data_IF_030793143843
#
_entry.id   IF_030793143843
#
_cell.length_a   1.000
_cell.length_b   1.000
_cell.length_c   1.000
_cell.angle_alpha   90.00
_cell.angle_beta   90.00
_cell.angle_gamma   90.00
#
_symmetry.space_group_name_H-M   'P 1'
#
loop_
_entity.id
_entity.type
_entity.pdbx_description
1 polymer ?
#
# COMPACT_ATOMS: atom_id res chain seq x y z
N UNK A 1 6.76 -39.80 30.15
CA UNK A 1 7.29 -39.16 28.54
C UNK A 1 6.53 -37.96 27.82
N UNK A 2 6.67 -36.81 28.19
CA UNK A 2 6.35 -35.59 27.09
C UNK A 2 7.06 -35.69 26.14
N UNK A 3 6.38 -36.07 24.95
CA UNK A 3 6.83 -35.38 23.39
C UNK A 3 7.64 -34.39 23.42
N UNK A 4 8.67 -34.29 22.82
CA UNK A 4 9.35 -32.49 22.64
C UNK A 4 8.56 -31.90 21.85
N UNK A 5 7.72 -32.28 20.45
CA UNK A 5 6.96 -31.45 20.06
C UNK A 5 6.22 -30.46 20.22
N UNK A 6 5.60 -30.71 21.64
CA UNK A 6 4.73 -29.65 22.27
C UNK A 6 5.85 -28.66 22.68
N UNK A 7 7.00 -28.18 22.68
CA UNK A 7 8.02 -27.55 23.68
C UNK A 7 7.81 -26.60 22.42
N UNK A 8 7.78 -26.78 21.28
CA UNK A 8 8.00 -25.74 19.71
C UNK A 8 6.79 -24.69 19.61
N UNK A 9 5.85 -25.42 20.37
CA UNK A 9 4.71 -24.50 20.15
C UNK A 9 4.12 -23.11 21.27
N UNK A 10 5.01 -23.73 22.59
CA UNK A 10 5.08 -22.78 23.59
C UNK A 10 5.75 -21.27 23.01
N UNK A 11 6.95 -21.08 22.55
CA UNK A 11 7.91 -20.41 21.63
C UNK A 11 6.81 -19.50 21.00
N UNK A 12 5.76 -19.68 20.09
CA UNK A 12 4.74 -18.60 19.28
C UNK A 12 3.94 -17.92 20.45
N UNK A 13 3.33 -18.54 21.40
CA UNK A 13 2.86 -17.97 22.31
C UNK A 13 2.79 -16.86 23.42
N UNK A 14 4.31 -16.37 23.41
CA UNK A 14 4.57 -15.69 24.68
C UNK A 14 4.97 -14.26 23.61
N UNK A 15 4.23 -13.10 22.95
CA UNK A 15 4.64 -12.08 22.58
C UNK A 15 3.27 -11.14 23.13
N UNK A 16 4.05 -10.63 24.54
CA UNK A 16 3.68 -9.76 25.24
C UNK A 16 2.91 -8.93 24.41
N UNK A 17 1.62 -9.08 24.14
CA UNK A 17 1.04 -7.64 23.39
C UNK A 17 0.88 -6.46 24.17
N UNK A 18 1.82 -5.37 24.23
CA UNK A 18 2.12 -4.74 24.73
C UNK A 18 0.82 -3.55 24.11
N UNK A 19 0.08 -3.45 24.82
CA UNK A 19 -1.86 -2.42 24.48
C UNK A 19 -0.72 -1.55 24.29
N UNK A 20 -1.07 -0.78 23.04
CA UNK A 20 -0.91 0.99 23.06
C UNK A 20 -1.70 1.46 23.16
N UNK A 21 -1.55 2.69 23.82
CA UNK A 21 -3.07 3.80 23.51
C UNK A 21 -3.21 4.30 22.38
N UNK A 22 -4.13 4.33 22.33
CA UNK A 22 -5.55 5.41 20.59
C UNK A 22 -4.39 6.19 20.49
N UNK A 23 -4.24 6.94 21.56
CA UNK A 23 -3.37 8.43 20.93
C UNK A 23 -1.99 8.21 20.16
N UNK A 24 -1.18 6.84 20.88
CA UNK A 24 0.09 6.54 20.12
C UNK A 24 -0.26 5.91 18.79
N UNK A 25 -1.21 5.02 18.69
CA UNK A 25 -1.62 4.27 17.31
C UNK A 25 -2.04 6.03 16.66
N UNK A 26 -2.86 6.44 16.71
CA UNK A 26 -3.24 7.94 16.28
C UNK A 26 -2.02 9.01 15.70
N UNK A 27 -0.62 8.82 16.14
CA UNK A 27 0.06 9.66 15.72
C UNK A 27 1.01 8.60 15.09
N UNK A 28 1.00 7.51 15.09
CA UNK A 28 2.01 6.98 14.67
C UNK A 28 1.33 6.51 13.16
N UNK A 29 0.12 6.46 12.86
CA UNK A 29 -0.63 6.27 11.91
C UNK A 29 -0.63 7.27 10.81
N UNK A 30 -0.79 8.68 11.44
CA UNK A 30 -0.66 10.41 10.87
C UNK A 30 0.99 10.19 10.48
N UNK A 31 1.93 9.57 11.17
CA UNK A 31 2.82 9.73 10.15
C UNK A 31 3.51 8.88 9.00
N UNK A 32 2.80 7.74 9.22
CA UNK A 32 3.04 6.91 8.05
C UNK A 32 2.26 7.46 6.82
N UNK A 33 1.00 8.05 7.22
CA UNK A 33 -0.10 8.71 5.99
C UNK A 33 0.76 9.60 5.65
N UNK A 34 1.55 10.41 6.57
CA UNK A 34 1.90 11.55 5.90
C UNK A 34 3.49 11.53 5.29
N UNK A 35 4.21 10.28 5.26
CA UNK A 35 5.47 10.02 4.81
C UNK A 35 5.55 9.19 3.76
N UNK A 36 4.12 8.89 2.85
CA UNK A 36 3.84 7.93 2.09
C UNK A 36 4.23 8.57 0.39
N UNK A 37 5.46 9.43 0.80
CA UNK A 37 6.09 9.66 -1.03
C UNK A 37 6.38 8.17 -1.17
N UNK A 38 6.72 7.72 -2.55
CA UNK A 38 7.20 6.48 -2.65
C UNK A 38 6.59 5.54 -2.35
N UNK A 39 5.37 5.46 -1.69
CA UNK A 39 4.68 3.79 -1.41
C UNK A 39 4.76 4.17 0.31
N UNK A 40 3.34 4.02 0.75
CA UNK A 40 2.68 4.22 2.12
C UNK A 40 3.57 2.43 2.97
N UNK A 41 3.42 1.32 1.99
CA UNK A 41 3.83 0.27 2.45
C UNK A 41 5.12 0.35 3.50
N UNK A 42 6.04 0.44 2.37
CA UNK A 42 7.90 0.38 2.93
C UNK A 42 7.31 1.40 4.34
N UNK A 43 7.31 2.07 4.58
CA UNK A 43 7.15 3.31 5.59
C UNK A 43 6.30 2.60 6.60
N UNK A 44 5.12 1.88 6.56
CA UNK A 44 4.73 1.23 7.62
C UNK A 44 5.56 0.11 8.18
N UNK A 45 6.27 -0.77 7.25
CA UNK A 45 6.88 -1.71 7.56
C UNK A 45 8.29 -1.20 8.26
N UNK A 46 8.83 0.35 7.84
CA UNK A 46 10.13 0.55 8.76
C UNK A 46 9.44 1.30 10.26
N UNK A 47 8.24 1.44 9.76
CA UNK A 47 7.74 2.32 11.03
C UNK A 47 7.61 0.89 12.51
N UNK A 48 6.20 0.42 11.88
CA UNK A 48 5.96 -1.12 12.75
C UNK A 48 6.98 -1.77 13.23
N UNK A 49 8.10 -2.43 12.28
CA UNK A 49 9.20 -3.23 12.92
C UNK A 49 10.32 -2.67 12.54
N UNK A 50 10.70 -1.68 12.40
CA UNK A 50 12.05 -1.60 12.13
C UNK A 50 12.54 -0.39 13.58
N UNK A 51 11.73 0.47 13.63
CA UNK A 51 11.70 1.71 14.78
C UNK A 51 10.97 1.58 15.98
N UNK A 52 9.17 1.01 15.78
CA UNK A 52 8.23 0.88 17.18
C UNK A 52 8.69 -0.65 17.31
N UNK A 53 9.66 -1.15 16.68
CA UNK A 53 9.40 -2.97 16.89
C UNK A 53 8.09 -3.56 17.28
N UNK A 54 7.12 -3.13 16.96
CA UNK A 54 5.38 -3.36 17.54
C UNK A 54 5.23 -5.20 16.95
N UNK A 55 5.53 -4.83 15.85
CA UNK A 55 5.71 -6.60 14.69
C UNK A 55 6.95 -6.88 14.51
N UNK A 56 7.15 -7.94 14.38
CA UNK A 56 8.12 -8.90 14.01
C UNK A 56 7.84 -8.77 11.99
N UNK A 57 9.22 -9.05 11.43
CA UNK A 57 9.07 -8.89 10.09
C UNK A 57 8.39 -10.11 9.45
N UNK A 58 8.16 -11.33 10.33
CA UNK A 58 7.51 -12.53 9.98
C UNK A 58 5.82 -12.07 10.45
N UNK A 59 5.57 -11.36 11.47
CA UNK A 59 3.61 -11.09 11.26
C UNK A 59 3.61 -9.78 11.03
N UNK A 60 3.80 -9.07 10.18
CA UNK A 60 3.70 -8.03 9.38
C UNK A 60 3.66 -8.43 8.00
N UNK A 61 4.57 -9.31 7.29
CA UNK A 61 4.11 -9.97 6.25
C UNK A 61 3.14 -11.02 6.36
N UNK A 62 2.78 -11.66 7.72
CA UNK A 62 1.04 -12.62 7.59
C UNK A 62 -0.02 -11.45 7.63
N UNK A 63 0.23 -10.44 8.46
CA UNK A 63 -0.78 -9.70 8.86
C UNK A 63 -1.45 -8.44 6.88
N UNK A 64 -0.25 -8.48 6.63
CA UNK A 64 -0.24 -7.84 4.92
C UNK A 64 -1.00 -8.94 4.00
N UNK A 65 -0.28 -10.16 4.23
CA UNK A 65 -1.24 -11.18 3.26
C UNK A 65 -2.66 -11.39 3.83
N UNK A 66 -3.18 -11.33 4.88
CA UNK A 66 -4.71 -11.35 5.50
C UNK A 66 -4.46 -10.21 4.90
N UNK A 67 -4.66 -9.29 4.61
CA UNK A 67 -4.99 -7.69 4.74
C UNK A 67 -5.53 -7.61 3.13
N UNK A 68 -4.61 -8.71 2.12
CA UNK A 68 -4.64 -8.76 0.68
C UNK A 68 -5.89 -9.60 0.19
N UNK A 69 -6.55 -10.21 1.44
CA UNK A 69 -7.74 -10.94 0.81
C UNK A 69 -9.09 -10.20 1.36
N UNK A 70 -9.01 -9.13 2.06
CA UNK A 70 -10.00 -7.96 2.23
C UNK A 70 -10.07 -7.12 1.21
N UNK A 71 -11.17 -6.55 0.20
CA UNK A 71 -11.41 -5.76 -0.56
C UNK A 71 -11.14 -4.51 -0.24
N UNK A 72 -10.30 -3.89 -0.46
CA UNK A 72 -10.02 -2.08 0.13
C UNK A 72 -8.51 -2.17 -0.49
N UNK A 73 -8.32 -0.88 0.39
CA UNK A 73 -6.78 -0.30 0.33
C UNK A 73 -5.96 -1.40 1.08
N UNK A 74 -4.92 -1.79 0.92
CA UNK A 74 -4.19 -2.92 1.49
C UNK A 74 -3.69 -1.95 3.16
N UNK A 75 -2.93 -0.45 2.63
CA UNK A 75 -2.83 0.06 3.94
C UNK A 75 -3.36 0.22 5.07
N UNK A 76 -4.76 0.42 4.40
CA UNK A 76 -6.23 0.64 5.45
C UNK A 76 -6.17 -0.28 6.23
N UNK A 77 -6.87 -1.62 5.63
CA UNK A 77 -6.76 -2.94 6.24
C UNK A 77 -6.10 -2.77 7.41
N UNK A 78 -4.70 -3.14 6.90
CA UNK A 78 -3.27 -3.09 7.72
C UNK A 78 -3.48 -2.28 9.08
N UNK A 79 -3.79 -1.05 8.72
CA UNK A 79 -4.06 -0.01 9.92
C UNK A 79 -5.02 -0.13 10.76
N UNK A 80 -6.05 -0.73 10.04
CA UNK A 80 -7.40 -1.46 11.36
C UNK A 80 -7.10 -3.00 11.93
N UNK A 81 -6.12 -4.08 11.34
CA UNK A 81 -5.99 -5.01 12.02
C UNK A 81 -5.02 -4.72 12.76
N UNK A 82 -3.61 -3.67 12.29
CA UNK A 82 -2.66 -3.38 13.59
C UNK A 82 -3.32 -2.42 14.65
N UNK A 83 -3.94 -1.56 14.52
CA UNK A 83 -5.43 -1.06 15.57
C UNK A 83 -6.20 -1.40 16.71
N UNK A 84 -6.48 -2.79 15.59
CA UNK A 84 -7.49 -3.87 16.57
C UNK A 84 -6.78 -4.78 17.42
N UNK A 85 -5.27 -4.79 16.63
CA UNK A 85 -4.49 -5.73 17.54
C UNK A 85 -3.81 -5.10 19.27
N UNK A 86 -3.41 -3.71 18.74
CA UNK A 86 -3.08 -3.24 19.67
C UNK A 86 -3.87 -2.50 20.66
N UNK A 87 -4.94 -1.95 20.47
CA UNK A 87 -6.03 -1.04 21.16
C UNK A 87 -7.50 -1.45 20.68
N UNK A 88 -8.00 -2.34 20.77
CA UNK A 88 -9.02 -2.81 20.71
C UNK A 88 -9.89 -2.52 19.07
N UNK A 89 -11.09 -2.00 19.47
CA UNK A 89 -11.68 -1.53 18.61
C UNK A 89 -11.66 -0.07 18.94
N UNK A 90 -10.99 0.54 19.78
CA UNK A 90 -10.93 2.07 19.45
C UNK A 90 -9.49 2.47 19.50
N UNK A 91 -8.61 1.24 19.12
CA UNK A 91 -6.99 1.44 18.49
C UNK A 91 -7.35 1.36 16.63
N UNK A 92 -8.82 0.86 16.21
CA UNK A 92 -8.93 0.52 14.77
C UNK A 92 -9.63 1.91 14.37
N UNK A 93 -10.49 2.46 15.21
CA UNK A 93 -10.44 3.75 14.61
C UNK A 93 -9.49 4.96 15.06
N UNK A 94 -8.84 4.69 15.59
CA UNK A 94 -7.63 5.82 15.89
C UNK A 94 -6.51 5.70 15.01
N UNK A 95 -5.89 4.57 14.68
CA UNK A 95 -5.45 4.11 13.37
C UNK A 95 -5.84 4.71 11.77
N UNK A 96 -7.33 4.27 11.87
CA UNK A 96 -7.55 4.72 10.23
C UNK A 96 -7.73 6.07 10.76
N UNK A 97 -8.43 7.05 11.68
CA UNK A 97 -8.50 8.12 11.58
C UNK A 97 -7.01 8.87 11.31
N UNK A 98 -6.16 8.64 12.12
CA UNK A 98 -4.97 8.82 12.00
C UNK A 98 -4.41 8.97 10.23
N UNK A 99 -4.54 7.46 9.60
CA UNK A 99 -4.13 7.67 8.31
C UNK A 99 -4.64 8.11 7.42
N UNK A 100 -6.25 8.32 7.75
CA UNK A 100 -6.93 9.41 6.49
C UNK A 100 -6.79 11.05 7.02
N UNK A 101 -6.83 11.18 8.21
CA UNK A 101 -7.48 12.27 8.70
C UNK A 101 -6.19 13.28 8.29
N UNK A 102 -5.40 13.24 8.27
CA UNK A 102 -3.74 14.17 7.81
C UNK A 102 -3.43 14.48 7.05
N UNK A 103 -3.39 13.39 6.07
CA UNK A 103 -3.47 13.06 4.04
C UNK A 103 -4.58 14.21 3.77
N UNK A 104 -5.85 13.71 4.47
CA UNK A 104 -7.04 14.68 3.95
C UNK A 104 -6.94 16.25 4.69
N UNK A 105 -6.94 16.42 5.76
CA UNK A 105 -6.20 17.92 6.03
C UNK A 105 -5.37 18.39 4.88
N UNK A 106 -4.29 17.61 4.76
CA UNK A 106 -3.50 18.65 3.98
C UNK A 106 -4.21 19.12 2.82
N UNK A 107 -4.49 18.25 2.12
CA UNK A 107 -5.38 17.82 0.87
C UNK A 107 -6.02 19.20 0.74
N UNK A 108 -6.72 19.46 1.71
CA UNK A 108 -8.47 20.56 1.92
C UNK A 108 -7.53 21.52 1.94
N UNK A 109 -6.61 22.15 2.45
CA UNK A 109 -6.07 23.14 3.00
C UNK A 109 -5.64 23.73 1.66
N UNK A 110 -4.54 22.63 1.23
CA UNK A 110 -4.42 22.79 -0.37
C UNK A 110 -5.18 23.53 -1.51
N UNK A 111 -5.84 22.72 -1.34
CA UNK A 111 -7.60 22.96 -2.58
C UNK A 111 -8.10 24.42 -1.96
N UNK A 112 -8.02 24.78 -0.79
CA UNK A 112 -8.62 25.99 -0.35
C UNK A 112 -7.31 27.29 -0.73
N UNK A 113 -6.11 27.51 -0.62
CA UNK A 113 -5.35 27.85 -1.34
C UNK A 113 -5.71 28.08 -2.37
N UNK A 114 -5.85 27.14 -2.93
CA UNK A 114 -5.54 26.98 -4.95
C UNK A 114 -6.43 28.78 -5.00
N UNK A 115 -8.19 28.04 -4.58
CA UNK A 115 -9.63 28.42 -4.95
C UNK A 115 -8.71 30.18 -4.41
N UNK A 116 -8.19 30.10 -3.86
CA UNK A 116 -7.80 31.85 -3.44
C UNK A 116 -6.70 32.47 -4.50
N UNK A 117 -5.41 31.58 -4.32
CA UNK A 117 -4.37 32.00 -5.09
C UNK A 117 -3.97 31.35 -6.66
N UNK A 118 -4.93 30.23 -7.27
CA UNK A 118 -4.53 29.43 -8.07
C UNK A 118 -4.55 29.86 -9.28
N UNK A 119 -4.84 31.29 -9.34
CA UNK A 119 -4.88 32.18 -10.37
C UNK A 119 -3.39 32.76 -11.11
N UNK A 120 -2.51 33.33 -9.97
CA UNK A 120 -1.30 33.49 -10.23
C UNK A 120 -0.66 32.32 -10.98
N UNK A 121 -0.15 32.86 -11.87
CA UNK A 121 1.17 32.40 -12.72
C UNK A 121 2.17 31.22 -12.41
N UNK A 122 2.65 32.13 -11.05
CA UNK A 122 3.77 31.29 -10.15
C UNK A 122 3.23 29.83 -9.72
N UNK A 123 1.89 30.15 -8.85
CA UNK A 123 1.46 28.72 -8.55
C UNK A 123 0.62 28.14 -9.49
N UNK A 124 0.20 28.48 -11.06
CA UNK A 124 0.64 27.59 -11.47
C UNK A 124 1.70 26.23 -12.18
N UNK A 125 2.74 27.42 -12.24
CA UNK A 125 4.10 27.19 -12.17
C UNK A 125 4.82 26.02 -11.43
N UNK A 126 4.27 26.02 -10.64
CA UNK A 126 4.86 25.15 -9.53
C UNK A 126 4.19 23.75 -9.19
N UNK A 127 2.28 24.09 -9.67
CA UNK A 127 1.57 23.23 -9.30
C UNK A 127 1.74 22.13 -10.86
N UNK A 128 2.44 22.70 -12.27
CA UNK A 128 3.11 21.60 -13.09
C UNK A 128 4.05 21.57 -12.80
N UNK A 129 4.84 21.34 -12.14
CA UNK A 129 6.31 20.95 -11.59
C UNK A 129 5.54 19.91 -10.55
N UNK A 130 5.11 20.20 -9.88
CA UNK A 130 4.47 19.39 -8.76
C UNK A 130 3.85 17.60 -9.77
N UNK A 131 3.51 17.80 -10.54
CA UNK A 131 2.04 17.20 -11.30
C UNK A 131 3.70 16.57 -12.51
N UNK A 132 4.60 16.76 -12.56
CA UNK A 132 5.32 16.59 -13.91
C UNK A 132 5.71 15.38 -12.89
N UNK A 133 6.35 15.76 -11.35
CA UNK A 133 7.17 14.69 -10.68
C UNK A 133 6.17 13.81 -10.19
N UNK A 134 5.19 14.07 -10.54
CA UNK A 134 4.46 12.72 -10.02
C UNK A 134 4.10 11.86 -10.78
N UNK A 135 3.57 12.24 -11.86
CA UNK A 135 4.06 11.59 -13.43
C UNK A 135 5.08 10.28 -13.53
N UNK A 136 6.18 11.61 -13.08
CA UNK A 136 7.70 11.05 -13.32
C UNK A 136 7.76 9.58 -12.59
N UNK A 137 6.92 9.76 -10.92
CA UNK A 137 7.56 8.93 -10.04
C UNK A 137 6.28 7.79 -10.30
N UNK A 138 5.28 8.25 -10.79
CA UNK A 138 4.51 6.81 -11.22
C UNK A 138 5.28 5.82 -12.26
N UNK A 139 5.42 6.44 -13.58
CA UNK A 139 6.45 5.77 -14.50
C UNK A 139 7.86 5.52 -14.23
N UNK A 140 8.14 5.76 -13.66
CA UNK A 140 9.62 5.37 -12.36
C UNK A 140 9.18 3.89 -11.68
N UNK A 141 7.82 3.95 -11.43
CA UNK A 141 7.50 2.66 -10.66
C UNK A 141 6.97 1.78 -11.72
N UNK A 142 6.25 2.00 -12.30
CA UNK A 142 5.69 1.25 -14.24
C UNK A 142 6.99 0.59 -14.16
N UNK A 143 8.07 1.39 -14.71
CA UNK A 143 9.74 0.80 -15.26
C UNK A 143 10.45 -0.37 -14.11
N UNK A 144 10.49 0.14 -12.98
CA UNK A 144 10.55 -0.77 -11.78
C UNK A 144 10.01 -2.53 -11.58
N UNK A 145 8.99 -1.89 -12.01
CA UNK A 145 8.40 -3.43 -11.89
C UNK A 145 7.86 -4.05 -13.32
N UNK A 146 7.96 -3.32 -14.65
CA UNK A 146 8.20 -3.99 -15.63
C UNK A 146 9.81 -4.26 -16.29
N UNK A 147 10.84 -4.42 -15.61
CA UNK A 147 12.19 -4.76 -14.99
C UNK A 147 12.14 -6.14 -14.58
N UNK A 148 11.07 -6.06 -13.48
CA UNK A 148 11.15 -7.35 -12.59
C UNK A 148 10.61 -8.42 -13.71
N UNK A 149 9.49 -8.01 -14.32
CA UNK A 149 8.89 -8.84 -15.36
C UNK A 149 9.78 -9.45 -16.75
N UNK A 150 10.46 -8.51 -17.12
CA UNK A 150 10.91 -8.67 -18.23
C UNK A 150 11.89 -10.57 -18.53
N UNK A 151 12.59 -10.80 -17.67
CA UNK A 151 12.67 -12.30 -17.34
C UNK A 151 12.05 -13.22 -17.89
N UNK A 152 10.34 -13.16 -18.61
CA UNK A 152 9.29 -13.87 -18.88
C UNK A 152 8.58 -13.65 -20.30
N UNK A 153 9.41 -14.12 -21.50
CA UNK A 153 9.13 -12.80 -22.67
C UNK A 153 7.53 -13.05 -22.86
N UNK A 154 6.48 -14.43 -22.58
CA UNK A 154 5.43 -13.74 -22.65
C UNK A 154 4.24 -12.83 -21.86
N UNK A 155 5.21 -12.50 -20.86
CA UNK A 155 4.29 -11.39 -20.04
C UNK A 155 4.75 -9.96 -20.91
N UNK A 156 5.23 -10.27 -21.78
CA UNK A 156 5.77 -8.72 -22.52
C UNK A 156 4.35 -8.54 -23.34
N UNK A 157 4.49 -9.80 -24.07
CA UNK A 157 3.06 -9.61 -24.63
C UNK A 157 1.53 -9.42 -24.38
N UNK A 158 1.26 -9.70 -23.08
CA UNK A 158 0.62 -8.93 -22.54
C UNK A 158 0.63 -8.07 -21.56
N UNK A 159 1.76 -7.01 -21.10
CA UNK A 159 1.93 -5.57 -21.18
C UNK A 159 1.79 -5.07 -21.93
N UNK A 160 2.28 -4.98 -23.23
CA UNK A 160 2.26 -4.51 -25.01
C UNK A 160 0.59 -4.55 -25.18
N UNK A 161 0.13 -5.48 -24.90
CA UNK A 161 -1.24 -5.32 -25.63
C UNK A 161 -2.61 -4.95 -24.43
N UNK A 162 -2.20 -4.89 -23.19
CA UNK A 162 -2.59 -3.60 -21.71
C UNK A 162 -2.74 -2.51 -22.51
N UNK A 163 -1.02 -1.93 -22.91
CA UNK A 163 -0.97 -0.68 -22.94
C UNK A 163 -1.43 -0.17 -24.20
N UNK A 164 -1.55 -0.89 -25.19
CA UNK A 164 -2.20 -0.96 -26.61
C UNK A 164 -3.45 -0.26 -26.63
N UNK A 165 -4.50 -1.09 -25.87
CA UNK A 165 -5.77 -1.69 -25.62
C UNK A 165 -6.04 -0.11 -25.16
N UNK A 166 -5.30 0.30 -23.52
CA UNK A 166 -5.74 1.59 -23.08
C UNK A 166 -5.29 2.53 -23.93
N UNK A 167 -4.40 2.72 -24.24
CA UNK A 167 -3.83 4.49 -25.34
C UNK A 167 -4.36 4.67 -26.41
N UNK A 168 -4.53 3.14 -27.11
CA UNK A 168 -5.07 3.58 -28.76
C UNK A 168 -6.59 3.11 -29.03
N UNK A 169 -6.92 2.29 -28.18
CA UNK A 169 -8.41 1.91 -27.66
C UNK A 169 -9.49 2.79 -26.96
N UNK A 170 -8.75 3.40 -25.74
CA UNK A 170 -9.33 4.16 -25.15
C UNK A 170 -10.30 3.32 -24.50
N UNK A 171 -10.48 1.64 -23.84
CA UNK A 171 -10.87 0.97 -23.64
C UNK A 171 -10.51 1.71 -22.10
N UNK A 172 -12.63 1.40 -21.35
CA UNK A 172 -12.54 1.13 -19.71
C UNK A 172 -11.26 0.36 -18.93
N UNK A 173 -10.82 1.02 -18.02
CA UNK A 173 -10.06 -0.33 -17.57
C UNK A 173 -10.74 -1.76 -17.34
N UNK A 174 -12.02 -1.56 -17.22
CA UNK A 174 -12.66 -3.19 -16.81
C UNK A 174 -12.40 -4.23 -18.17
N UNK A 175 -12.86 -3.50 -19.39
CA UNK A 175 -12.65 -4.29 -20.48
C UNK A 175 -11.11 -4.86 -20.72
N UNK A 176 -10.38 -3.71 -20.16
CA UNK A 176 -8.35 -4.04 -20.50
C UNK A 176 -8.21 -5.55 -19.58
N UNK A 177 -8.78 -5.53 -18.51
CA UNK A 177 -8.38 -6.55 -17.64
C UNK A 177 -9.29 -7.44 -17.97
N UNK A 178 -10.79 -7.78 -18.35
CA UNK A 178 -11.33 -8.63 -18.50
C UNK A 178 -10.72 -9.29 -19.81
N UNK A 179 -10.19 -8.95 -20.66
CA UNK A 179 -9.26 -9.64 -21.98
C UNK A 179 -7.59 -10.04 -21.34
N UNK A 180 -7.36 -9.10 -20.75
CA UNK A 180 -5.59 -9.52 -20.27
C UNK A 180 -5.20 -10.38 -19.22
N UNK A 181 -6.30 -10.39 -18.21
CA UNK A 181 -6.70 -11.64 -17.33
C UNK A 181 -6.24 -12.97 -17.98
N UNK A 182 -7.34 -13.57 -18.55
CA UNK A 182 -7.45 -14.96 -18.98
C UNK A 182 -6.05 -15.38 -19.92
N UNK A 183 -5.75 -14.45 -20.45
CA UNK A 183 -4.54 -14.36 -21.38
C UNK A 183 -2.88 -14.26 -20.46
N UNK A 184 -3.28 -13.99 -19.43
CA UNK A 184 -1.59 -13.74 -18.22
C UNK A 184 -2.03 -15.28 -17.57
N UNK A 185 -2.91 -15.69 -17.16
CA UNK A 185 -3.38 -17.30 -16.53
C UNK A 185 -3.24 -18.33 -17.68
N UNK A 186 -3.37 -17.99 -18.70
CA UNK A 186 -2.73 -18.89 -20.38
C UNK A 186 -1.30 -19.42 -19.89
N UNK A 187 -0.88 -18.18 -20.33
CA UNK A 187 0.81 -18.07 -20.09
C UNK A 187 1.39 -18.46 -18.90
N UNK A 188 0.39 -17.95 -18.14
CA UNK A 188 1.31 -18.56 -15.94
C UNK A 188 0.92 -19.92 -15.84
N UNK A 189 -0.10 -20.49 -16.32
CA UNK A 189 -0.21 -21.96 -16.18
C UNK A 189 0.64 -22.92 -17.09
N UNK A 190 1.42 -22.53 -18.35
CA UNK A 190 2.38 -22.50 -19.18
C UNK A 190 3.69 -22.87 -18.65
N UNK A 191 3.90 -21.53 -17.77
CA UNK A 191 4.88 -21.69 -17.03
C UNK A 191 4.97 -22.83 -15.81
N UNK A 192 3.93 -23.61 -15.34
CA UNK A 192 3.75 -24.07 -14.00
C UNK A 192 4.15 -25.50 -14.50
N UNK A 193 3.99 -25.63 -15.74
CA UNK A 193 3.78 -27.11 -16.58
C UNK A 193 5.85 -27.23 -16.67
#
# INVERSE_FOLDING_TARGET
>A
MVSPSLCHLSKYTSYRIVQQSPARLFITFTLIGLSGFGGVLPWARRTLVEQKKWLSAQEFNALLGLCQLVPGPNIVNLAVCVGQRFGGLGGAFAAFAGLMLAPMTVVILLALLYDHYGQFEQVQGMLRGISAVGVGLIAATGFKMLKEELSYRPMLIVITLSIVMATVFHLALGWVVAITLPLALLFAWNKAK
#
